data_IF_568329056847
#
_entry.id   IF_568329056847
#
_cell.length_a   1.000
_cell.length_b   1.000
_cell.length_c   1.000
_cell.angle_alpha   90.00
_cell.angle_beta   90.00
_cell.angle_gamma   90.00
#
_symmetry.space_group_name_H-M   'P 1'
#
loop_
_entity.id
_entity.type
_entity.pdbx_description
1 polymer ?
#
# COMPACT_ATOMS: atom_id res chain seq x y z
N UNK A 1 -9.31 24.30 -17.33
CA UNK A 1 -9.44 22.85 -16.66
C UNK A 1 -7.65 22.64 -17.35
N UNK A 2 -6.64 21.99 -16.73
CA UNK A 2 -4.94 21.83 -17.32
C UNK A 2 -5.08 20.73 -18.22
N UNK A 3 -5.89 20.13 -18.46
CA UNK A 3 -5.45 18.60 -19.23
C UNK A 3 -4.94 17.81 -18.30
N UNK A 4 -4.71 17.70 -17.33
CA UNK A 4 -3.40 16.89 -16.72
C UNK A 4 -3.68 15.54 -16.33
N UNK A 5 -2.79 14.63 -17.34
CA UNK A 5 -3.41 13.15 -16.89
C UNK A 5 -3.16 12.50 -15.71
N UNK A 6 -1.44 13.46 -15.04
CA UNK A 6 -0.63 12.68 -13.96
C UNK A 6 -0.49 13.78 -12.77
N UNK A 7 -0.47 13.17 -11.95
CA UNK A 7 -0.30 14.53 -10.90
C UNK A 7 1.13 14.16 -9.85
N UNK A 8 2.21 14.53 -9.78
CA UNK A 8 3.68 14.38 -9.55
C UNK A 8 3.59 14.95 -8.07
N UNK A 9 3.91 14.20 -7.03
CA UNK A 9 4.18 14.38 -5.65
C UNK A 9 5.82 14.03 -5.49
N UNK A 10 6.35 15.19 -4.81
CA UNK A 10 7.54 14.99 -3.98
C UNK A 10 8.23 13.90 -3.13
N UNK A 11 7.30 12.58 -2.56
CA UNK A 11 7.62 11.87 -2.05
C UNK A 11 9.14 11.46 -2.69
N UNK A 12 10.35 10.97 -1.71
CA UNK A 12 11.80 10.30 -1.44
C UNK A 12 11.53 9.54 -0.68
N UNK A 13 12.77 8.64 -0.93
CA UNK A 13 13.36 7.39 -0.23
C UNK A 13 13.08 7.46 1.34
N UNK A 14 13.37 8.55 1.81
CA UNK A 14 13.16 8.29 3.43
C UNK A 14 11.88 8.55 4.01
N UNK A 15 10.77 9.15 3.04
CA UNK A 15 9.10 9.23 2.96
C UNK A 15 9.02 7.92 2.97
N UNK A 16 9.57 6.84 1.96
CA UNK A 16 9.32 5.56 2.17
C UNK A 16 9.27 4.58 3.22
N UNK A 17 10.59 4.67 3.79
CA UNK A 17 10.97 4.14 5.00
C UNK A 17 10.56 4.55 5.74
N UNK A 18 10.37 5.98 6.39
CA UNK A 18 9.25 6.15 7.75
C UNK A 18 7.92 5.71 7.14
N UNK A 19 7.04 5.71 6.37
CA UNK A 19 5.85 4.77 5.93
C UNK A 19 5.79 3.77 6.22
N UNK A 20 6.53 2.88 5.90
CA UNK A 20 7.30 1.33 6.23
C UNK A 20 7.94 1.09 7.57
N UNK A 21 7.97 1.74 8.19
CA UNK A 21 8.33 1.75 9.96
C UNK A 21 7.17 2.09 10.46
N UNK A 22 6.18 3.14 9.97
CA UNK A 22 4.80 3.52 10.71
C UNK A 22 3.78 2.20 10.53
N UNK A 23 3.89 1.80 9.29
CA UNK A 23 3.07 0.32 9.23
C UNK A 23 3.48 -0.88 9.96
N UNK A 24 4.79 -1.36 9.88
CA UNK A 24 5.40 -2.16 10.81
C UNK A 24 5.16 -2.23 12.17
N UNK A 25 5.02 -1.10 13.06
CA UNK A 25 4.79 -0.49 13.84
C UNK A 25 2.90 -0.96 14.19
N UNK A 26 2.33 -0.57 13.09
CA UNK A 26 0.69 -1.01 13.33
C UNK A 26 0.47 -2.19 13.23
N UNK A 27 1.54 -3.27 12.84
CA UNK A 27 0.98 -4.80 12.37
C UNK A 27 0.35 -4.87 11.18
N UNK A 28 0.96 -4.02 9.67
CA UNK A 28 0.63 -3.90 8.62
C UNK A 28 0.96 -5.49 8.28
N UNK A 29 0.33 -6.29 6.87
CA UNK A 29 1.10 -6.98 6.15
C UNK A 29 1.76 -6.54 5.07
N UNK A 30 1.97 -7.78 3.95
CA UNK A 30 2.79 -7.33 3.19
C UNK A 30 2.33 -5.87 2.27
N UNK A 31 0.95 -5.70 2.02
CA UNK A 31 0.70 -4.62 1.14
C UNK A 31 1.29 -2.59 1.54
N UNK A 32 0.91 -3.44 2.93
CA UNK A 32 1.26 -1.62 4.07
C UNK A 32 3.04 -1.84 3.74
N UNK A 33 3.65 -2.77 4.34
CA UNK A 33 4.62 -2.39 4.20
C UNK A 33 5.79 -2.63 2.77
N UNK A 34 4.99 -2.80 1.63
CA UNK A 34 5.35 -2.44 0.61
C UNK A 34 5.38 -0.68 0.35
N UNK A 35 4.36 -0.17 1.73
CA UNK A 35 4.39 1.53 1.63
C UNK A 35 4.23 2.21 0.06
N UNK A 36 5.17 2.92 0.05
CA UNK A 36 4.78 4.40 -0.91
C UNK A 36 5.28 3.49 -2.45
N UNK A 37 4.54 3.29 -3.53
CA UNK A 37 4.66 2.69 -4.79
C UNK A 37 5.10 4.00 -5.73
N UNK A 38 6.09 3.99 -6.46
CA UNK A 38 6.51 4.81 -7.77
C UNK A 38 4.89 5.46 -8.26
N UNK A 39 4.17 4.46 -8.65
CA UNK A 39 2.85 4.84 -9.34
C UNK A 39 1.68 4.57 -8.45
N UNK A 40 0.62 5.31 -8.44
CA UNK A 40 -0.80 4.84 -7.62
C UNK A 40 -1.73 5.14 -8.44
N UNK A 41 -2.47 4.71 -9.30
CA UNK A 41 -3.57 5.83 -10.46
C UNK A 41 -2.92 6.66 -10.79
N UNK A 42 -3.46 8.21 -10.38
CA UNK A 42 -3.08 9.05 -11.62
C UNK A 42 -1.81 9.88 -10.51
N UNK A 43 -1.76 9.55 -9.51
CA UNK A 43 -0.22 9.94 -8.44
C UNK A 43 1.06 9.30 -9.29
N UNK A 44 2.22 9.69 -9.37
CA UNK A 44 3.76 9.48 -9.71
C UNK A 44 4.53 9.99 -8.75
N UNK A 45 5.77 9.56 -8.66
CA UNK A 45 6.33 10.11 -7.59
C UNK A 45 8.25 9.65 -8.34
N UNK A 46 8.45 10.89 -9.14
CA UNK A 46 9.66 10.63 -9.21
C UNK A 46 11.20 10.52 -8.66
N UNK A 47 10.73 11.26 -7.54
CA UNK A 47 11.63 11.74 -6.59
C UNK A 47 12.27 10.18 -5.90
N UNK A 48 11.33 9.11 -5.55
CA UNK A 48 11.41 8.09 -4.98
C UNK A 48 12.16 7.23 -4.62
N UNK A 49 13.29 7.57 -5.99
CA UNK A 49 14.26 6.64 -5.76
C UNK A 49 15.67 7.68 -5.36
N UNK A 50 15.70 8.90 -4.69
CA UNK A 50 16.33 9.80 -4.48
C UNK A 50 16.04 9.23 -2.78
N UNK A 51 17.65 9.65 -2.14
CA UNK A 51 17.54 9.78 -0.85
C UNK A 51 17.17 11.62 -0.48
N UNK A 52 17.03 12.08 0.47
CA UNK A 52 16.64 13.93 0.61
C UNK A 52 17.81 14.40 1.30
N UNK A 53 19.12 13.73 1.38
CA UNK A 53 20.24 14.78 1.47
C UNK A 53 20.83 14.62 -0.12
N UNK A 54 20.75 13.55 -1.31
CA UNK A 54 20.64 13.57 -2.30
C UNK A 54 20.33 14.99 -2.97
N UNK A 55 18.39 15.42 -2.80
CA UNK A 55 17.58 15.98 -3.49
C UNK A 55 18.38 17.15 -2.65
N UNK A 56 18.48 17.63 -1.65
CA UNK A 56 18.95 18.95 -0.83
C UNK A 56 20.53 19.25 -1.41
N UNK A 57 21.29 18.15 -1.82
CA UNK A 57 22.77 18.76 -2.65
C UNK A 57 22.66 19.22 -4.22
N UNK A 58 21.95 18.31 -4.70
CA UNK A 58 21.50 18.82 -5.71
C UNK A 58 20.74 20.13 -5.93
N UNK A 59 19.93 20.30 -5.12
CA UNK A 59 19.50 22.29 -4.61
C UNK A 59 20.32 23.06 -4.58
N UNK A 60 21.53 22.43 -3.01
CA UNK A 60 22.46 23.71 -3.53
C UNK A 60 23.46 23.84 -4.39
N UNK A 61 23.85 22.95 -5.02
CA UNK A 61 24.42 22.86 -6.10
C UNK A 61 23.80 23.89 -7.31
N UNK A 62 23.03 23.95 -7.40
CA UNK A 62 22.27 24.84 -8.40
C UNK A 62 21.93 25.95 -7.74
N UNK A 63 22.05 26.69 -6.60
CA UNK A 63 21.54 27.78 -5.79
C UNK A 63 19.82 27.72 -5.73
N UNK A 64 19.35 26.75 -6.15
CA UNK A 64 17.98 26.69 -5.59
C UNK A 64 17.51 26.52 -4.36
N UNK A 65 17.24 27.76 -3.87
CA UNK A 65 16.27 28.20 -2.73
C UNK A 65 15.28 27.48 -2.60
N UNK A 66 15.04 26.44 -1.39
CA UNK A 66 13.73 26.33 -1.23
C UNK A 66 12.95 26.20 0.23
N UNK A 67 11.61 26.31 0.38
CA UNK A 67 11.44 26.60 1.82
C UNK A 67 11.35 24.91 2.43
N UNK A 68 11.61 25.42 4.24
CA UNK A 68 11.62 24.37 4.84
C UNK A 68 9.79 24.57 5.82
N UNK A 69 9.14 23.84 6.16
CA UNK A 69 8.20 23.90 6.24
C UNK A 69 8.59 23.62 7.95
N UNK A 70 8.32 24.44 8.57
CA UNK A 70 8.29 24.63 9.84
C UNK A 70 7.22 23.12 10.76
N UNK A 71 6.30 23.12 10.45
CA UNK A 71 5.97 21.67 10.97
C UNK A 71 6.37 20.62 11.18
N UNK A 72 7.38 20.33 9.95
CA UNK A 72 8.21 19.15 9.79
C UNK A 72 9.58 18.84 10.70
N UNK A 73 9.31 20.11 11.62
CA UNK A 73 10.59 20.02 12.61
C UNK A 73 9.75 19.57 14.28
N UNK A 74 8.18 19.71 14.29
CA UNK A 74 7.38 18.97 15.37
C UNK A 74 7.76 17.43 15.30
N UNK A 75 7.77 17.04 16.42
CA UNK A 75 7.60 16.01 16.80
C UNK A 75 6.44 15.25 17.29
N UNK A 76 5.33 15.90 17.02
CA UNK A 76 3.90 15.99 17.55
C UNK A 76 3.13 14.79 17.02
N UNK A 77 4.05 14.55 15.49
CA UNK A 77 3.75 13.43 14.34
C UNK A 77 4.37 12.44 14.73
N UNK A 78 3.47 10.72 14.72
CA UNK A 78 4.46 9.78 14.54
C UNK A 78 5.43 10.22 13.55
N UNK A 79 5.24 10.54 12.07
CA UNK A 79 5.99 10.14 11.13
C UNK A 79 7.23 11.09 11.52
N UNK A 80 7.47 11.90 12.48
CA UNK A 80 8.33 13.12 12.48
C UNK A 80 9.39 12.41 13.19
N UNK A 81 8.82 11.61 14.52
CA UNK A 81 9.32 10.67 15.56
C UNK A 81 10.12 9.57 15.11
N UNK A 82 9.81 8.86 13.97
CA UNK A 82 10.20 7.86 12.99
C UNK A 82 11.70 8.74 11.92
N UNK A 83 11.06 10.13 11.44
CA UNK A 83 12.49 10.66 10.57
C UNK A 83 13.43 11.09 11.77
N UNK A 84 12.69 11.79 12.99
CA UNK A 84 13.87 12.77 13.78
C UNK A 84 14.88 11.44 14.68
N UNK A 85 13.91 10.26 15.28
CA UNK A 85 14.94 9.24 16.44
C UNK A 85 15.07 8.32 15.83
N UNK A 86 13.89 7.64 14.83
CA UNK A 86 14.46 5.71 14.59
C UNK A 86 15.49 5.56 13.32
N UNK A 87 15.18 6.46 12.30
CA UNK A 87 15.69 6.15 11.28
C UNK A 87 17.31 6.87 11.49
N UNK A 88 17.82 7.83 12.00
CA UNK A 88 18.94 8.48 12.71
C UNK A 88 19.49 7.50 13.22
N UNK A 89 18.70 7.13 14.32
CA UNK A 89 19.43 5.93 14.96
C UNK A 89 19.84 4.59 14.43
N UNK A 90 18.89 4.07 14.01
CA UNK A 90 19.29 2.70 13.00
C UNK A 90 20.74 3.24 12.12
N UNK A 91 20.96 4.38 11.66
CA UNK A 91 21.51 4.65 10.41
C UNK A 91 22.90 4.55 11.23
N UNK A 92 22.60 5.65 12.48
CA UNK A 92 24.34 5.34 13.06
C UNK A 92 24.74 4.43 14.00
N UNK A 93 23.66 3.83 14.78
CA UNK A 93 24.00 2.56 15.61
C UNK A 93 23.76 1.43 15.38
N UNK A 94 23.24 1.03 14.11
CA UNK A 94 22.67 -0.61 13.75
C UNK A 94 23.03 -1.16 12.73
N UNK A 95 23.03 -0.31 11.50
CA UNK A 95 23.70 -0.55 10.22
C UNK A 95 23.34 0.81 8.88
N UNK A 96 24.53 0.83 8.79
CA UNK A 96 25.15 1.76 7.60
C UNK A 96 23.85 1.77 6.43
N UNK A 97 23.33 2.83 5.87
CA UNK A 97 22.66 2.83 4.77
C UNK A 97 21.32 2.17 4.37
N UNK A 98 20.71 2.15 6.33
CA UNK A 98 19.45 1.85 6.78
C UNK A 98 18.13 2.08 5.69
N UNK A 99 17.85 2.82 5.44
CA UNK A 99 17.10 3.56 4.40
C UNK A 99 16.99 2.89 3.44
N UNK A 100 17.91 3.08 2.71
CA UNK A 100 18.64 2.02 1.42
C UNK A 100 17.98 0.24 1.16
N UNK A 101 18.66 -0.31 2.31
CA UNK A 101 17.73 -1.47 2.65
C UNK A 101 16.59 -1.49 2.70
N UNK A 102 15.55 -0.59 3.27
CA UNK A 102 14.52 -0.52 4.06
C UNK A 102 13.96 -0.39 2.86
N UNK A 103 14.22 0.07 1.86
CA UNK A 103 13.84 0.69 0.13
C UNK A 103 13.82 -0.70 -0.65
N UNK A 104 14.70 -1.04 -0.75
CA UNK A 104 14.92 -2.67 -1.23
C UNK A 104 13.99 -3.73 -0.39
N UNK A 105 13.66 -3.74 0.54
CA UNK A 105 12.98 -4.91 1.11
C UNK A 105 11.25 -4.10 0.76
N UNK A 106 11.04 -2.67 0.19
CA UNK A 106 10.02 -2.63 0.07
C UNK A 106 9.58 -3.04 -1.25
N UNK A 107 10.26 -2.79 -2.10
CA UNK A 107 10.48 -3.23 -3.77
C UNK A 107 10.26 -4.50 -3.62
N UNK A 108 10.77 -5.32 -3.15
CA UNK A 108 10.83 -7.09 -3.00
C UNK A 108 9.13 -7.43 -2.18
N UNK A 109 8.40 -6.57 -1.72
CA UNK A 109 7.28 -6.61 -0.87
C UNK A 109 6.39 -6.23 -1.77
N UNK A 110 6.59 -4.88 -2.66
CA UNK A 110 5.52 -4.42 -3.72
C UNK A 110 5.45 -5.77 -4.83
N UNK A 111 6.40 -6.56 -5.37
CA UNK A 111 6.47 -7.20 -6.45
C UNK A 111 6.32 -8.69 -5.95
N UNK A 112 6.32 -8.82 -4.60
CA UNK A 112 5.49 -9.80 -3.89
C UNK A 112 3.81 -9.93 -3.83
N UNK A 113 3.72 -8.56 -3.51
CA UNK A 113 2.20 -8.39 -3.62
C UNK A 113 1.17 -8.36 -4.83
N UNK A 114 2.30 -7.89 -5.91
CA UNK A 114 1.66 -7.97 -7.19
C UNK A 114 1.59 -9.21 -7.91
N UNK A 115 2.38 -10.09 -7.03
CA UNK A 115 2.37 -12.07 -7.43
C UNK A 115 0.79 -12.51 -7.07
N UNK A 116 1.13 -12.11 -5.75
CA UNK A 116 -0.28 -12.34 -4.46
C UNK A 116 -1.48 -11.81 -5.65
N UNK A 117 -1.37 -11.07 -5.64
CA UNK A 117 -3.09 -10.27 -6.31
C UNK A 117 -3.55 -10.83 -7.48
N UNK A 118 -2.15 -11.19 -8.75
CA UNK A 118 -2.76 -11.86 -9.55
C UNK A 118 -2.93 -13.22 -9.56
N UNK A 119 -2.48 -14.25 -8.53
CA UNK A 119 -2.51 -15.19 -7.92
C UNK A 119 -4.20 -15.43 -7.50
N UNK A 120 -4.64 -14.40 -6.85
CA UNK A 120 -5.75 -13.85 -5.93
C UNK A 120 -7.09 -13.89 -7.14
N UNK A 121 -6.46 -13.09 -8.20
CA UNK A 121 -7.60 -12.96 -9.50
C UNK A 121 -8.30 -13.87 -10.17
N UNK A 122 -6.80 -14.78 -10.30
CA UNK A 122 -7.28 -15.72 -11.11
C UNK A 122 -7.56 -17.28 -10.65
N UNK A 123 -7.82 -17.08 -8.82
CA UNK A 123 -8.18 -17.63 -8.14
C UNK A 123 -9.95 -17.53 -8.21
N UNK A 124 -10.23 -16.29 -7.97
CA UNK A 124 -11.29 -15.73 -8.03
C UNK A 124 -12.11 -16.10 -9.12
N UNK A 125 -11.28 -15.83 -10.57
CA UNK A 125 -12.22 -16.76 -11.73
C UNK A 125 -12.54 -17.73 -11.97
N UNK A 126 -12.14 -19.07 -11.13
CA UNK A 126 -11.93 -20.56 -11.02
C UNK A 126 -13.08 -20.75 -10.02
N UNK A 127 -13.00 -19.83 -8.76
CA UNK A 127 -13.48 -20.10 -7.59
C UNK A 127 -15.01 -19.69 -7.57
N UNK A 128 -15.35 -18.80 -8.04
CA UNK A 128 -16.59 -17.58 -7.86
C UNK A 128 -17.18 -17.92 -9.10
N UNK A 129 -18.39 -18.66 -8.81
CA UNK A 129 -19.41 -18.78 -9.58
C UNK A 129 -20.54 -17.67 -9.97
N UNK A 130 -20.70 -16.89 -11.42
CA UNK A 130 -21.57 -16.21 -11.24
C UNK A 130 -23.28 -16.56 -10.58
N UNK A 131 -23.30 -15.91 -9.91
CA UNK A 131 -25.02 -16.47 -9.84
C UNK A 131 -25.91 -15.36 -10.80
N UNK A 132 -26.23 -16.50 -11.84
CA UNK A 132 -27.32 -15.74 -12.46
C UNK A 132 -28.46 -15.35 -11.48
N UNK A 133 -28.27 -13.95 -11.23
CA UNK A 133 -29.50 -14.12 -10.18
C UNK A 133 -30.64 -13.59 -11.09
N UNK A 134 -31.75 -14.58 -10.76
CA UNK A 134 -32.98 -14.14 -11.04
C UNK A 134 -33.47 -12.76 -11.08
N UNK A 135 -34.03 -12.63 -12.67
CA UNK A 135 -33.85 -11.36 -13.01
C UNK A 135 -34.90 -10.51 -12.94
N UNK A 136 -35.26 -10.36 -11.19
CA UNK A 136 -36.17 -9.52 -10.73
C UNK A 136 -35.62 -8.47 -9.83
N UNK A 137 -33.85 -8.72 -9.31
CA UNK A 137 -33.43 -7.73 -8.33
C UNK A 137 -32.76 -6.71 -8.82
N UNK A 138 -32.78 -6.59 -9.93
CA UNK A 138 -32.35 -5.51 -10.76
C UNK A 138 -32.78 -4.11 -10.56
N UNK A 139 -33.80 -3.68 -10.39
CA UNK A 139 -34.82 -2.19 -10.17
C UNK A 139 -34.79 -1.57 -9.21
N UNK A 140 -34.31 -1.88 -7.61
CA UNK A 140 -34.12 -1.49 -6.62
C UNK A 140 -32.39 -1.34 -6.54
N UNK A 141 -31.77 -0.69 -6.88
CA UNK A 141 -30.22 -0.22 -6.61
C UNK A 141 -29.45 -0.79 -4.94
N UNK A 142 -30.37 -1.41 -4.18
CA UNK A 142 -30.07 -1.78 -2.97
C UNK A 142 -28.91 -2.82 -2.83
N UNK A 143 -27.90 -2.56 -2.60
CA UNK A 143 -26.78 -3.64 -2.36
C UNK A 143 -26.65 -4.64 -1.49
N UNK A 144 -27.57 -4.93 -0.59
CA UNK A 144 -27.79 -5.39 0.76
C UNK A 144 -27.88 -6.54 0.23
N UNK A 145 -28.27 -7.04 -1.06
CA UNK A 145 -28.33 -8.61 -1.17
C UNK A 145 -27.54 -9.14 -2.20
N UNK A 146 -26.42 -8.50 -2.30
CA UNK A 146 -25.40 -9.77 -3.24
C UNK A 146 -25.01 -11.23 -2.37
N UNK A 147 -24.99 -11.69 -3.37
CA UNK A 147 -24.14 -12.96 -2.98
C UNK A 147 -23.54 -13.57 -3.62
N UNK A 148 -21.99 -13.98 -3.24
CA UNK A 148 -20.98 -14.59 -3.96
C UNK A 148 -21.16 -16.08 -3.36
N UNK A 149 -20.96 -16.88 -4.88
CA UNK A 149 -21.47 -18.47 -4.75
C UNK A 149 -20.15 -18.84 -5.05
N UNK A 150 -19.42 -19.80 -3.53
CA UNK A 150 -17.25 -20.09 -4.10
C UNK A 150 -17.62 -21.67 -3.93
N UNK A 151 -16.77 -22.45 -5.41
CA UNK A 151 -16.86 -23.61 -5.38
C UNK A 151 -16.31 -23.80 -4.67
N UNK A 152 -16.51 -24.57 -3.51
CA UNK A 152 -15.90 -25.30 -2.68
C UNK A 152 -14.32 -26.32 -3.14
N UNK A 153 -14.75 -27.44 -3.40
CA UNK A 153 -13.42 -27.79 -4.05
C UNK A 153 -12.52 -26.94 -4.32
N UNK A 154 -12.73 -26.34 -5.72
CA UNK A 154 -11.64 -25.31 -6.22
C UNK A 154 -10.78 -24.81 -5.07
N UNK A 155 -12.05 -23.84 -4.55
CA UNK A 155 -11.61 -22.89 -2.93
C UNK A 155 -10.74 -23.88 -2.21
N UNK A 156 -10.89 -24.95 -1.67
CA UNK A 156 -9.90 -26.42 -0.98
C UNK A 156 -8.39 -26.84 -1.68
N UNK A 157 -8.36 -26.64 -3.20
CA UNK A 157 -7.18 -26.51 -3.32
C UNK A 157 -6.51 -25.46 -3.77
N UNK A 158 -6.53 -24.31 -3.09
CA UNK A 158 -5.95 -22.75 -3.20
C UNK A 158 -4.91 -23.21 -1.84
N UNK A 159 -3.71 -22.12 -1.99
CA UNK A 159 -2.70 -22.67 -1.00
C UNK A 159 -3.47 -21.53 -0.15
N UNK A 160 -3.41 -21.54 1.49
CA UNK A 160 -4.43 -20.79 2.26
C UNK A 160 -3.80 -19.29 2.26
N UNK A 161 -2.97 -18.44 2.00
CA UNK A 161 -2.87 -17.41 1.99
C UNK A 161 -3.55 -16.97 0.91
N UNK A 162 -3.83 -17.69 0.18
CA UNK A 162 -4.73 -17.27 -1.77
C UNK A 162 -6.13 -17.23 -0.75
N UNK A 163 -6.64 -18.33 -0.44
CA UNK A 163 -7.81 -18.36 0.03
C UNK A 163 -8.26 -17.46 1.11
N UNK A 164 -7.09 -17.24 1.70
CA UNK A 164 -8.00 -15.45 2.61
C UNK A 164 -7.85 -14.25 2.49
N UNK A 165 -6.98 -14.29 1.31
CA UNK A 165 -7.16 -13.04 0.23
C UNK A 165 -8.70 -12.67 -0.39
N UNK A 166 -8.59 -13.77 -1.49
CA UNK A 166 -9.91 -14.01 -2.04
C UNK A 166 -10.98 -14.00 -1.21
N UNK A 167 -11.52 -14.55 -0.01
CA UNK A 167 -11.97 -14.29 1.35
C UNK A 167 -12.60 -12.49 1.25
N UNK A 168 -11.24 -12.14 1.74
CA UNK A 168 -11.31 -10.58 1.79
C UNK A 168 -11.54 -9.84 1.22
N UNK A 169 -11.20 -9.85 -0.15
CA UNK A 169 -11.52 -9.29 -1.62
C UNK A 169 -13.12 -9.18 -1.62
N UNK A 170 -13.53 -10.42 -1.75
CA UNK A 170 -15.00 -10.71 -2.12
C UNK A 170 -15.56 -10.41 -0.66
N UNK A 171 -15.51 -10.30 0.47
CA UNK A 171 -16.42 -9.65 1.72
C UNK A 171 -16.33 -8.44 1.42
N UNK A 172 -15.06 -7.53 1.20
CA UNK A 172 -14.84 -5.76 1.77
C UNK A 172 -16.02 -5.52 -0.36
N UNK A 173 -16.20 -6.47 -1.41
CA UNK A 173 -16.89 -6.10 -2.46
C UNK A 173 -18.07 -5.98 -1.65
N UNK A 174 -18.81 -7.22 -1.04
CA UNK A 174 -19.87 -6.70 -0.14
C UNK A 174 -20.02 -5.95 0.64
N UNK A 175 -19.44 -5.32 1.56
CA UNK A 175 -19.37 -4.10 2.21
C UNK A 175 -18.63 -2.98 1.80
N UNK A 176 -18.97 -1.92 1.04
CA UNK A 176 -18.24 -1.32 0.63
C UNK A 176 -18.10 -0.32 1.20
N UNK A 177 -18.93 -0.07 2.44
CA UNK A 177 -19.14 1.30 3.54
C UNK A 177 -18.44 0.89 4.91
N UNK A 178 -18.23 -0.63 4.68
CA UNK A 178 -17.38 -1.04 6.30
C UNK A 178 -15.52 -0.74 5.94
N UNK A 179 -15.53 0.22 7.05
CA UNK A 179 -14.00 -0.02 7.24
C UNK A 179 -13.59 -0.49 7.99
N UNK A 180 -14.48 -1.46 9.19
CA UNK A 180 -13.06 -2.27 10.06
C UNK A 180 -13.20 -3.96 9.63
N UNK A 181 -13.52 -3.94 8.32
CA UNK A 181 -12.98 -5.64 7.72
C UNK A 181 -11.42 -5.26 7.63
N UNK A 182 -10.76 -6.61 8.68
CA UNK A 182 -9.61 -6.70 8.67
C UNK A 182 -9.40 -7.92 8.16
N UNK A 183 -7.82 -8.30 8.29
CA UNK A 183 -7.39 -9.97 8.24
C UNK A 183 -7.73 -10.99 9.01
N UNK A 184 -7.52 -10.46 10.19
CA UNK A 184 -8.10 -11.05 11.99
C UNK A 184 -9.10 -11.20 11.34
N UNK A 185 -10.43 -10.81 10.76
CA UNK A 185 -11.58 -11.66 11.07
C UNK A 185 -11.73 -12.45 10.12
N UNK A 186 -10.51 -12.59 8.93
CA UNK A 186 -11.10 -13.95 8.03
C UNK A 186 -10.08 -15.42 8.42
N UNK A 187 -9.78 -15.50 9.63
CA UNK A 187 -8.91 -16.63 10.36
C UNK A 187 -9.98 -17.55 10.68
#
# INVERSE_FOLDING_TARGET
>A
EWGATKIAVAHNSNDRSETQLFHLFRGSGIRGLASILPVRDRIIRPLLCLERWEIEKFLQQRGIVYCKDATNEEDDYTRNRIRHHILPYAEENIVKGCVAHMNQTAELLAETEDYLELQTKEAAGRCIQATDGDGESAETGDSRNAVICIAVESFLSLHPVIRKRLLYEEVKQLSPGQKDITYQHIQ
#
